data_IF_954668401401
#
_entry.id   IF_954668401401
#
_cell.length_a   1.000
_cell.length_b   1.000
_cell.length_c   1.000
_cell.angle_alpha   90.00
_cell.angle_beta   90.00
_cell.angle_gamma   90.00
#
_symmetry.space_group_name_H-M   'P 1'
#
loop_
_entity.id
_entity.type
_entity.pdbx_description
1 polymer ?
#
# COMPACT_ATOMS: atom_id res chain seq x y z
N UNK A 1 -20.98 -12.84 -40.36
CA UNK A 1 -20.39 -13.70 -41.12
C UNK A 1 -20.41 -14.59 -40.73
N UNK A 2 -20.71 -15.01 -39.41
CA UNK A 2 -20.77 -16.60 -38.53
C UNK A 2 -21.04 -17.73 -38.33
N UNK A 3 -23.12 -17.07 -38.77
CA UNK A 3 -23.79 -18.13 -38.67
C UNK A 3 -24.18 -18.86 -39.10
N UNK A 4 -23.54 -18.78 -40.67
CA UNK A 4 -23.17 -19.54 -41.36
C UNK A 4 -22.67 -20.75 -42.32
N UNK A 5 -21.74 -21.28 -41.02
CA UNK A 5 -21.20 -22.19 -41.66
C UNK A 5 -21.82 -23.21 -40.50
N UNK A 6 -22.50 -22.80 -39.65
CA UNK A 6 -23.33 -23.88 -38.82
C UNK A 6 -24.50 -25.09 -39.49
N UNK A 7 -24.80 -24.39 -40.99
CA UNK A 7 -25.34 -25.38 -41.57
C UNK A 7 -24.84 -25.94 -42.52
N UNK A 8 -23.28 -26.12 -42.51
CA UNK A 8 -22.73 -27.42 -43.20
C UNK A 8 -22.09 -28.40 -42.05
N UNK A 9 -22.13 -28.64 -41.24
CA UNK A 9 -21.72 -29.78 -39.86
C UNK A 9 -22.44 -31.54 -40.90
N UNK A 10 -21.34 -32.49 -41.17
CA UNK A 10 -21.60 -33.31 -42.02
C UNK A 10 -22.31 -34.61 -40.47
N UNK A 11 -22.25 -33.99 -39.51
CA UNK A 11 -22.59 -34.31 -38.06
C UNK A 11 -24.00 -34.68 -38.17
N UNK A 12 -24.83 -35.88 -37.65
CA UNK A 12 -25.91 -35.90 -37.39
C UNK A 12 -26.85 -35.48 -37.03
N UNK A 13 -27.91 -34.84 -37.13
CA UNK A 13 -29.37 -34.09 -36.64
C UNK A 13 -29.10 -33.90 -35.12
N UNK A 14 -29.65 -34.89 -34.67
CA UNK A 14 -29.11 -35.23 -33.42
C UNK A 14 -27.77 -34.68 -32.58
N UNK A 15 -27.10 -34.60 -32.89
CA UNK A 15 -25.54 -34.12 -32.70
C UNK A 15 -25.66 -33.01 -32.72
N UNK A 16 -25.60 -32.38 -34.10
CA UNK A 16 -26.13 -30.83 -33.75
C UNK A 16 -26.89 -30.34 -32.82
N UNK A 17 -28.08 -30.69 -32.79
CA UNK A 17 -28.89 -30.36 -31.62
C UNK A 17 -28.18 -30.27 -30.40
N UNK A 18 -27.67 -31.42 -30.24
CA UNK A 18 -27.33 -31.28 -28.53
C UNK A 18 -25.78 -30.79 -28.73
N UNK A 19 -25.38 -30.09 -29.51
CA UNK A 19 -24.15 -29.04 -29.40
C UNK A 19 -24.52 -27.84 -29.74
N UNK A 20 -25.31 -27.64 -30.22
CA UNK A 20 -26.46 -26.48 -30.10
C UNK A 20 -27.00 -25.95 -28.88
N UNK A 21 -27.54 -26.68 -27.86
CA UNK A 21 -27.85 -26.96 -26.63
C UNK A 21 -26.75 -26.22 -25.48
N UNK A 22 -25.55 -27.38 -25.67
CA UNK A 22 -24.68 -27.10 -25.04
C UNK A 22 -23.80 -25.86 -25.41
N UNK A 23 -23.84 -25.09 -26.63
CA UNK A 23 -23.25 -23.85 -26.77
C UNK A 23 -24.34 -23.26 -25.96
N UNK A 24 -25.55 -22.96 -26.47
CA UNK A 24 -26.56 -21.94 -25.72
C UNK A 24 -26.73 -22.07 -24.02
N UNK A 25 -26.40 -23.06 -23.92
CA UNK A 25 -26.09 -22.98 -22.21
C UNK A 25 -24.98 -22.57 -21.88
N UNK A 26 -23.59 -22.58 -22.34
CA UNK A 26 -22.72 -22.41 -22.11
C UNK A 26 -22.69 -20.26 -22.27
N UNK A 27 -23.44 -20.46 -23.14
CA UNK A 27 -23.50 -18.65 -24.02
C UNK A 27 -24.19 -17.97 -22.62
N UNK A 28 -25.50 -18.85 -22.39
CA UNK A 28 -26.27 -18.18 -21.19
C UNK A 28 -25.75 -18.13 -19.88
N UNK A 29 -25.08 -19.37 -19.67
CA UNK A 29 -23.98 -19.43 -18.29
C UNK A 29 -23.05 -17.69 -18.39
N UNK A 30 -22.24 -18.29 -19.30
CA UNK A 30 -21.81 -16.65 -20.08
C UNK A 30 -22.26 -15.36 -19.57
N UNK A 31 -23.35 -15.23 -20.28
CA UNK A 31 -24.28 -14.22 -20.16
C UNK A 31 -24.53 -13.35 -18.92
N UNK A 32 -25.34 -14.72 -17.97
CA UNK A 32 -25.37 -14.57 -16.56
C UNK A 32 -24.65 -14.34 -15.89
N UNK A 33 -23.64 -14.77 -16.03
CA UNK A 33 -22.02 -14.54 -15.16
C UNK A 33 -21.13 -12.87 -15.59
N UNK A 34 -21.02 -13.24 -17.24
CA UNK A 34 -20.95 -10.97 -17.46
C UNK A 34 -21.66 -10.20 -17.16
N UNK A 35 -23.09 -10.48 -16.71
CA UNK A 35 -23.99 -9.59 -16.37
C UNK A 35 -24.35 -9.49 -15.17
N UNK A 36 -24.02 -10.19 -14.26
CA UNK A 36 -24.32 -10.49 -12.61
C UNK A 36 -23.21 -9.51 -12.45
N UNK A 37 -23.43 -7.84 -12.09
CA UNK A 37 -22.68 -7.24 -11.04
C UNK A 37 -22.47 -7.69 -9.87
N UNK A 38 -21.33 -8.37 -9.66
CA UNK A 38 -21.19 -8.69 -8.20
C UNK A 38 -21.50 -7.97 -7.19
N UNK A 39 -22.30 -7.80 -5.89
CA UNK A 39 -22.42 -6.82 -5.15
C UNK A 39 -20.96 -5.81 -4.39
N UNK A 40 -21.19 -4.67 -4.71
CA UNK A 40 -19.71 -3.63 -4.03
C UNK A 40 -19.15 -4.46 -2.66
N UNK A 41 -18.07 -4.44 -2.84
CA UNK A 41 -17.05 -4.43 -2.08
C UNK A 41 -16.02 -3.64 -1.55
N UNK A 42 -15.84 -2.88 -0.94
CA UNK A 42 -14.67 -2.45 -0.15
C UNK A 42 -13.35 -3.31 -0.34
N UNK A 43 -12.30 -2.53 -0.47
CA UNK A 43 -11.15 -3.35 -0.37
C UNK A 43 -10.63 -3.98 0.91
N UNK A 44 -10.87 -3.42 1.88
CA UNK A 44 -10.87 -4.08 2.99
C UNK A 44 -12.01 -5.20 3.53
N UNK A 45 -13.24 -4.79 3.28
CA UNK A 45 -14.59 -5.70 3.38
C UNK A 45 -14.17 -7.27 2.63
N UNK A 46 -13.61 -7.07 1.14
CA UNK A 46 -13.07 -8.00 0.60
C UNK A 46 -11.91 -9.03 0.85
N UNK A 47 -11.25 -8.08 1.51
CA UNK A 47 -9.59 -8.76 1.92
C UNK A 47 -10.52 -9.46 3.18
N UNK A 48 -11.62 -8.80 4.37
CA UNK A 48 -11.96 -9.54 5.24
C UNK A 48 -12.99 -10.95 4.47
N UNK A 49 -13.11 -10.98 3.52
CA UNK A 49 -13.85 -11.93 2.83
C UNK A 49 -13.52 -13.07 2.22
N UNK A 50 -12.07 -12.51 1.31
CA UNK A 50 -11.51 -13.75 0.88
C UNK A 50 -9.85 -13.39 0.89
N UNK A 51 -9.13 -13.06 1.71
CA UNK A 51 -7.64 -12.67 1.72
C UNK A 51 -7.80 -13.79 2.90
N UNK A 52 -6.42 -14.99 2.71
CA UNK A 52 -5.56 -15.24 3.89
C UNK A 52 -4.73 -15.32 3.90
N UNK A 53 -3.88 -15.15 4.98
CA UNK A 53 -2.86 -14.91 5.62
C UNK A 53 -1.85 -15.99 5.35
N UNK A 54 -0.59 -16.68 5.79
CA UNK A 54 0.24 -17.71 6.14
C UNK A 54 1.01 -17.33 7.51
N UNK A 55 1.80 -18.26 7.90
CA UNK A 55 2.55 -17.73 8.63
C UNK A 55 2.00 -17.96 10.41
N UNK A 56 2.59 -17.03 10.77
CA UNK A 56 2.37 -17.01 12.38
C UNK A 56 0.79 -16.48 12.66
N UNK A 57 0.44 -16.06 11.35
CA UNK A 57 -1.21 -15.16 12.02
C UNK A 57 -2.15 -15.81 10.33
N UNK A 58 -1.58 -17.62 10.33
CA UNK A 58 -2.34 -17.97 9.56
C UNK A 58 -3.74 -18.41 9.66
N UNK A 59 -4.30 -18.12 8.53
CA UNK A 59 -6.17 -17.42 8.46
C UNK A 59 -6.65 -16.72 8.04
N UNK A 60 -7.92 -16.71 7.87
CA UNK A 60 -8.58 -15.06 7.69
C UNK A 60 -7.90 -13.86 8.03
N UNK A 61 -7.48 -12.60 6.99
CA UNK A 61 -7.40 -12.06 7.35
C UNK A 61 -8.29 -10.80 7.88
N UNK A 62 -8.01 -10.28 9.23
CA UNK A 62 -8.78 -9.66 10.10
C UNK A 62 -9.22 -8.57 9.93
N UNK A 63 -9.68 -7.56 9.04
CA UNK A 63 -9.48 -6.00 8.89
C UNK A 63 -9.52 -5.25 10.18
N UNK A 64 -10.41 -5.57 11.45
CA UNK A 64 -10.15 -5.22 12.85
C UNK A 64 -9.30 -5.32 13.53
N UNK A 65 -8.01 -6.54 13.06
CA UNK A 65 -6.76 -6.37 13.53
C UNK A 65 -5.85 -4.84 13.62
N UNK A 66 -6.29 -3.81 12.73
CA UNK A 66 -5.56 -2.40 12.72
C UNK A 66 -6.34 -2.05 11.72
N UNK A 67 -7.40 -1.05 12.62
CA UNK A 67 -8.82 -0.37 12.22
C UNK A 67 -8.26 0.77 11.34
N UNK A 68 -7.06 1.22 11.68
CA UNK A 68 -6.73 2.41 10.64
C UNK A 68 -6.58 2.04 9.40
N UNK A 69 -6.02 0.61 9.11
CA UNK A 69 -5.96 0.63 7.78
C UNK A 69 -7.28 0.51 6.82
N UNK A 70 -8.46 0.40 7.57
CA UNK A 70 -10.04 0.86 6.89
C UNK A 70 -9.84 1.65 6.15
N UNK A 71 -9.92 2.65 6.48
CA UNK A 71 -10.06 3.83 5.19
C UNK A 71 -9.06 4.25 4.63
N UNK A 72 -7.65 3.98 4.69
CA UNK A 72 -6.83 3.82 3.75
C UNK A 72 -7.22 3.08 2.57
N UNK A 73 -7.25 1.71 2.89
CA UNK A 73 -7.80 0.55 1.71
C UNK A 73 -8.80 0.85 0.92
N UNK A 74 -9.78 1.68 2.07
CA UNK A 74 -11.50 1.81 0.98
C UNK A 74 -11.03 2.96 0.66
N UNK A 75 -10.44 4.39 0.62
CA UNK A 75 -10.11 5.14 -0.79
C UNK A 75 -9.76 4.58 -2.13
N UNK A 76 -9.54 3.45 -2.12
CA UNK A 76 -9.12 3.09 -3.41
C UNK A 76 -10.21 3.06 -4.08
N UNK A 77 -11.65 2.48 -3.69
CA UNK A 77 -12.71 2.25 -4.10
C UNK A 77 -13.27 3.53 -4.57
N UNK A 78 -12.80 4.67 -4.11
CA UNK A 78 -13.73 5.91 -4.48
C UNK A 78 -13.16 6.32 -6.03
N UNK A 79 -13.84 6.81 -6.83
CA UNK A 79 -13.51 6.53 -8.52
C UNK A 79 -13.03 7.96 -8.20
N UNK A 80 -12.91 9.40 -7.41
CA UNK A 80 -12.59 10.34 -7.54
C UNK A 80 -11.10 10.53 -6.96
N UNK A 81 -10.86 9.66 -6.09
CA UNK A 81 -9.39 9.63 -5.32
C UNK A 81 -8.51 8.94 -6.87
N UNK A 82 -7.46 9.94 -6.72
CA UNK A 82 -6.79 9.29 -7.94
C UNK A 82 -5.30 9.15 -7.20
N UNK A 83 -4.57 9.27 -5.67
CA UNK A 83 -3.50 9.37 -5.35
C UNK A 83 -3.99 8.26 -4.00
N UNK A 84 -3.29 7.98 -3.30
CA UNK A 84 -3.40 7.75 -1.95
C UNK A 84 -1.89 7.30 -1.57
N UNK A 85 -1.40 8.11 0.28
CA UNK A 85 -0.06 8.58 0.43
C UNK A 85 -0.35 8.36 1.64
N UNK A 86 0.44 7.48 2.20
CA UNK A 86 0.68 7.39 3.47
C UNK A 86 2.31 7.38 4.31
N UNK A 87 2.30 8.66 4.53
CA UNK A 87 3.90 8.70 5.49
C UNK A 87 3.74 8.36 6.54
N UNK A 88 4.07 7.18 7.10
CA UNK A 88 4.37 6.04 8.34
C UNK A 88 5.25 5.79 9.14
N UNK A 89 5.11 5.33 10.35
CA UNK A 89 5.86 4.64 11.09
C UNK A 89 6.55 3.14 10.19
N UNK A 90 7.47 2.77 10.66
CA UNK A 90 8.04 0.99 9.94
C UNK A 90 7.00 0.07 10.40
N UNK A 91 6.67 -1.21 10.32
CA UNK A 91 6.15 -2.35 10.90
C UNK A 91 4.38 -1.77 11.27
N UNK A 92 3.85 -1.44 10.44
CA UNK A 92 2.74 -0.59 10.88
C UNK A 92 1.64 -1.39 9.50
N UNK A 93 1.86 -1.83 8.78
CA UNK A 93 1.49 -2.84 7.65
C UNK A 93 1.21 -2.04 5.99
N UNK A 94 1.83 -1.11 5.82
CA UNK A 94 1.73 -0.80 4.75
C UNK A 94 1.87 -1.69 3.53
N UNK A 95 2.77 -2.37 3.33
CA UNK A 95 2.47 -3.82 2.37
C UNK A 95 1.64 -4.33 2.86
N UNK A 96 1.17 -4.95 3.71
CA UNK A 96 -0.10 -5.69 3.86
C UNK A 96 -1.50 -4.81 3.51
N UNK A 97 -1.70 -3.24 2.97
CA UNK A 97 -2.37 -2.72 2.68
C UNK A 97 -1.97 -2.50 1.40
N UNK A 98 -1.34 -2.50 0.60
CA UNK A 98 -0.90 -2.67 -0.88
C UNK A 98 -1.31 -3.94 -1.78
N UNK A 99 -1.31 -4.83 -0.49
CA UNK A 99 -1.39 -6.42 -1.18
C UNK A 99 -2.80 -6.92 -0.98
N UNK A 100 -3.47 -6.16 -0.16
CA UNK A 100 -4.74 -5.94 0.08
C UNK A 100 -5.56 -5.74 -1.13
N UNK A 101 -5.20 -4.10 -2.01
CA UNK A 101 -5.25 -3.80 -3.02
C UNK A 101 -5.21 -4.68 -4.13
N UNK A 102 -3.77 -5.05 -4.18
CA UNK A 102 -3.64 -6.24 -5.29
C UNK A 102 -4.40 -7.02 -5.78
N UNK A 103 -4.97 -7.86 -4.14
CA UNK A 103 -5.77 -9.16 -4.31
C UNK A 103 -7.27 -8.16 -4.74
N UNK A 104 -7.69 -7.22 -4.25
CA UNK A 104 -8.77 -6.36 -4.71
C UNK A 104 -8.55 -6.37 -6.26
N UNK A 105 -7.89 -5.85 -6.78
CA UNK A 105 -7.65 -5.52 -8.59
C UNK A 105 -7.39 -6.74 -9.32
N UNK A 106 -6.81 -8.20 -8.42
CA UNK A 106 -7.02 -9.49 -9.60
C UNK A 106 -8.36 -9.96 -9.31
N UNK A 107 -8.95 -9.36 -8.11
CA UNK A 107 -10.70 -10.21 -8.22
C UNK A 107 -11.44 -9.35 -8.83
N UNK A 108 -11.31 -8.27 -8.43
CA UNK A 108 -12.55 -7.14 -8.77
C UNK A 108 -12.79 -6.44 -9.86
N UNK A 109 -11.50 -5.61 -10.10
CA UNK A 109 -11.28 -4.69 -11.43
C UNK A 109 -9.80 -5.24 -11.37
N UNK A 110 -9.52 -6.55 -12.87
CA UNK A 110 -8.34 -6.50 -12.96
C UNK A 110 -7.71 -5.49 -14.09
N UNK A 111 -6.67 -5.53 -14.09
CA UNK A 111 -5.86 -4.26 -14.95
C UNK A 111 -4.51 -4.55 -14.81
N UNK A 112 -3.88 -3.80 -15.63
CA UNK A 112 -1.92 -3.36 -15.33
C UNK A 112 -1.63 -2.87 -14.28
N UNK A 113 -0.83 -2.91 -13.34
CA UNK A 113 -0.33 -2.81 -11.89
C UNK A 113 1.74 -2.64 -12.25
N UNK A 114 1.95 -1.96 -11.50
CA UNK A 114 3.19 -1.54 -11.73
C UNK A 114 3.64 -1.27 -10.31
N UNK A 115 4.18 -1.98 -10.00
CA UNK A 115 4.80 -2.13 -8.36
C UNK A 115 6.66 -1.93 -8.53
N UNK A 116 6.84 -0.54 -7.87
CA UNK A 116 8.06 -0.10 -7.39
C UNK A 116 8.77 -0.20 -6.07
N UNK A 117 9.84 -0.83 -5.82
CA UNK A 117 10.28 -1.15 -4.31
C UNK A 117 11.76 -0.47 -4.81
N UNK A 118 12.51 -0.21 -3.87
CA UNK A 118 13.97 0.35 -3.77
C UNK A 118 15.18 -0.73 -4.49
N UNK A 119 14.95 -2.01 -4.11
CA UNK A 119 15.82 -2.76 -4.31
C UNK A 119 15.09 -4.08 -5.09
N UNK A 120 16.23 -4.71 -5.82
CA UNK A 120 15.46 -6.29 -7.08
C UNK A 120 15.74 -7.11 -5.78
N UNK A 121 16.26 -7.42 -4.67
CA UNK A 121 16.26 -7.98 -3.47
C UNK A 121 14.93 -7.60 -2.69
N UNK A 122 14.43 -6.68 -2.34
CA UNK A 122 13.02 -6.28 -1.79
C UNK A 122 12.30 -6.82 -2.46
N UNK A 123 11.94 -6.79 -3.79
CA UNK A 123 10.97 -7.34 -4.68
C UNK A 123 11.45 -8.90 -4.43
N UNK A 124 12.27 -9.53 -4.58
CA UNK A 124 12.41 -10.79 -4.38
C UNK A 124 11.96 -11.16 -3.11
N UNK A 125 12.38 -10.92 -1.74
CA UNK A 125 11.93 -11.05 -0.96
C UNK A 125 10.39 -11.06 -0.68
N UNK A 126 9.52 -9.65 -1.05
CA UNK A 126 8.10 -9.50 -1.08
C UNK A 126 7.49 -10.39 -1.66
N UNK A 127 8.27 -10.85 -2.78
CA UNK A 127 7.38 -11.86 -3.65
C UNK A 127 7.17 -13.16 -2.96
N UNK A 128 8.19 -13.50 -2.46
CA UNK A 128 8.48 -15.00 -2.14
C UNK A 128 7.86 -15.23 -0.24
N UNK A 129 7.87 -14.23 0.07
CA UNK A 129 7.45 -13.92 1.43
C UNK A 129 6.07 -13.63 2.20
N UNK A 130 5.25 -12.64 1.24
CA UNK A 130 3.95 -11.95 1.45
C UNK A 130 3.49 -11.97 0.04
N UNK A 131 3.77 -11.85 -1.31
CA UNK A 131 2.64 -12.22 -2.37
C UNK A 131 2.16 -13.39 -2.88
N UNK A 132 3.66 -14.58 -3.35
CA UNK A 132 3.43 -15.81 -3.71
C UNK A 132 2.67 -16.46 -2.49
N UNK A 133 2.67 -16.74 -1.31
CA UNK A 133 1.98 -17.22 -0.41
C UNK A 133 0.11 -16.61 -0.35
N UNK A 134 0.41 -15.10 -0.29
CA UNK A 134 -1.00 -14.81 -0.52
C UNK A 134 -2.05 -15.39 -1.38
N UNK A 135 -1.55 -15.18 -3.06
CA UNK A 135 -1.90 -15.60 -3.79
C UNK A 135 -2.50 -17.28 -4.21
N UNK A 136 -1.27 -17.79 -3.51
CA UNK A 136 -1.42 -19.69 -3.28
C UNK A 136 -2.63 -19.85 -1.99
N UNK A 137 -2.47 -18.99 -0.86
CA UNK A 137 -3.43 -19.22 0.35
C UNK A 137 -4.92 -19.14 -0.04
N UNK A 138 -4.96 -17.63 -0.69
CA UNK A 138 -6.71 -17.22 -0.84
C UNK A 138 -7.34 -18.07 -2.14
N UNK A 139 -8.19 -19.02 -2.33
CA UNK A 139 -8.82 -19.98 -3.30
C UNK A 139 -9.07 -19.21 -4.75
N UNK A 140 -9.66 -17.96 -4.63
CA UNK A 140 -10.45 -16.95 -5.45
C UNK A 140 -9.18 -15.76 -6.15
N UNK A 141 -8.06 -16.14 -5.59
CA UNK A 141 -6.58 -15.15 -5.89
C UNK A 141 -6.40 -16.36 -7.45
N UNK A 142 -5.84 -17.85 -6.24
CA UNK A 142 -5.33 -18.99 -7.24
C UNK A 142 -5.71 -19.34 -8.18
N UNK A 143 -6.89 -19.06 -8.25
CA UNK A 143 -8.06 -19.38 -9.52
C UNK A 143 -7.70 -18.50 -10.24
N UNK A 144 -8.02 -17.32 -10.30
CA UNK A 144 -7.63 -15.86 -11.85
C UNK A 144 -6.22 -15.67 -12.08
N UNK A 145 -4.88 -16.24 -11.16
CA UNK A 145 -3.88 -16.27 -11.50
C UNK A 145 -3.66 -17.90 -12.34
N UNK A 146 -4.15 -18.78 -11.78
CA UNK A 146 -4.13 -19.85 -12.50
C UNK A 146 -4.51 -19.81 -13.73
N UNK A 147 -6.06 -19.71 -13.72
CA UNK A 147 -6.49 -19.07 -15.74
C UNK A 147 -5.84 -18.29 -16.41
N UNK A 148 -5.49 -17.02 -16.15
CA UNK A 148 -4.10 -16.32 -16.59
C UNK A 148 -2.98 -16.66 -17.36
N UNK A 149 -2.52 -17.84 -16.52
CA UNK A 149 -1.52 -18.58 -16.74
C UNK A 149 -1.61 -19.33 -18.25
N UNK A 150 -2.61 -20.37 -18.03
CA UNK A 150 -3.09 -20.70 -19.21
C UNK A 150 -3.55 -20.34 -20.36
N UNK A 151 -4.46 -19.65 -20.02
CA UNK A 151 -5.45 -18.75 -21.46
C UNK A 151 -4.26 -17.58 -22.06
N UNK A 152 -3.27 -16.95 -21.54
CA UNK A 152 -2.10 -15.70 -22.34
C UNK A 152 -1.38 -15.96 -22.91
N UNK A 153 -0.79 -17.53 -22.67
CA UNK A 153 0.44 -18.02 -23.19
C UNK A 153 1.83 -17.26 -22.74
N UNK A 154 1.61 -16.83 -22.05
CA UNK A 154 2.80 -15.54 -21.09
C UNK A 154 3.38 -16.38 -20.35
N UNK A 155 4.40 -16.27 -20.03
CA UNK A 155 5.26 -17.53 -19.40
C UNK A 155 5.36 -15.98 -17.87
N UNK A 156 4.89 -16.53 -16.61
CA UNK A 156 5.16 -15.79 -15.55
C UNK A 156 6.39 -15.84 -14.93
N UNK A 157 7.11 -14.68 -15.32
CA UNK A 157 8.38 -15.16 -14.36
C UNK A 157 8.27 -14.60 -13.13
N UNK A 158 9.65 -14.57 -12.01
CA UNK A 158 9.05 -14.09 -10.49
C UNK A 158 8.44 -13.03 -10.37
N UNK A 159 8.55 -12.23 -11.01
CA UNK A 159 8.58 -10.53 -10.91
C UNK A 159 7.24 -9.93 -11.66
N UNK A 160 6.95 -11.11 -12.82
CA UNK A 160 5.79 -10.34 -13.25
C UNK A 160 4.90 -11.89 -12.72
N UNK A 161 3.48 -11.60 -12.74
CA UNK A 161 1.98 -12.27 -12.38
C UNK A 161 1.10 -11.74 -13.26
N UNK A 162 0.76 -12.74 -14.06
CA UNK A 162 -0.20 -12.64 -15.09
C UNK A 162 -2.02 -13.08 -14.54
N UNK A 163 -3.17 -12.44 -14.39
CA UNK A 163 -4.30 -13.09 -13.91
C UNK A 163 -5.37 -12.65 -15.26
N UNK A 164 -6.48 -13.32 -15.04
CA UNK A 164 -7.24 -12.86 -16.06
C UNK A 164 -7.53 -11.30 -16.45
N UNK A 165 -7.36 -11.04 -17.47
CA UNK A 165 -7.73 -9.45 -17.81
C UNK A 165 -6.91 -8.66 -17.07
N UNK A 166 -5.46 -8.74 -16.40
CA UNK A 166 -4.55 -7.80 -15.90
C UNK A 166 -3.09 -8.52 -15.66
N UNK A 167 -1.98 -8.02 -15.36
CA UNK A 167 -0.86 -7.79 -15.26
C UNK A 167 0.18 -7.33 -13.98
N UNK A 168 0.47 -7.46 -13.15
CA UNK A 168 1.49 -6.91 -12.33
C UNK A 168 2.89 -7.73 -12.29
N UNK A 169 3.51 -6.01 -12.72
CA UNK A 169 4.71 -6.34 -12.89
C UNK A 169 5.26 -5.54 -11.47
N UNK A 170 6.33 -6.10 -10.92
CA UNK A 170 7.40 -5.83 -9.80
C UNK A 170 8.96 -5.42 -10.51
N UNK A 171 8.82 -4.01 -10.21
CA UNK A 171 10.54 -3.65 -10.95
C UNK A 171 10.84 -3.20 -9.31
N UNK A 172 12.16 -3.26 -9.29
CA UNK A 172 13.19 -3.26 -8.11
C UNK A 172 14.67 -2.38 -8.59
N UNK A 173 15.17 -1.64 -7.88
CA UNK A 173 16.15 -1.15 -8.34
C UNK A 173 16.34 0.31 -9.37
N UNK A 174 17.05 1.18 -8.97
CA UNK A 174 17.12 2.41 -10.08
C UNK A 174 17.75 2.40 -11.61
N UNK A 175 16.89 1.15 -12.38
CA UNK A 175 17.38 1.10 -14.02
C UNK A 175 16.05 1.36 -14.36
N UNK A 176 15.79 2.52 -14.96
CA UNK A 176 15.13 3.77 -15.66
C UNK A 176 14.20 2.92 -16.81
N UNK A 177 14.87 1.96 -17.65
CA UNK A 177 14.54 1.02 -18.87
C UNK A 177 12.99 0.44 -18.60
N UNK A 178 13.13 -0.69 -17.28
CA UNK A 178 11.82 -1.27 -16.57
C UNK A 178 10.41 -0.21 -16.58
N UNK A 179 10.72 1.24 -15.83
CA UNK A 179 10.17 1.94 -15.17
C UNK A 179 9.37 2.70 -16.58
N UNK A 180 10.07 2.78 -17.91
CA UNK A 180 9.70 3.61 -18.48
C UNK A 180 8.86 3.33 -20.07
N UNK A 181 8.96 1.53 -20.12
CA UNK A 181 7.99 0.68 -20.94
C UNK A 181 7.10 0.84 -20.84
N UNK A 182 5.89 0.48 -20.13
CA UNK A 182 4.52 0.18 -19.48
C UNK A 182 3.91 1.39 -19.50
N UNK A 183 2.34 1.48 -19.93
CA UNK A 183 1.67 2.27 -19.68
C UNK A 183 0.74 1.25 -18.83
N UNK A 184 0.69 1.61 -17.35
CA UNK A 184 -0.90 0.90 -16.46
C UNK A 184 -1.34 1.62 -15.74
N UNK A 185 -2.18 1.16 -15.42
CA UNK A 185 -3.84 1.66 -14.74
C UNK A 185 -3.71 2.12 -13.34
N UNK A 186 -2.71 1.52 -12.17
CA UNK A 186 -2.69 1.60 -11.27
C UNK A 186 -0.78 1.91 -10.87
N UNK A 187 0.01 2.11 -10.40
CA UNK A 187 0.99 2.21 -10.05
C UNK A 187 1.39 2.24 -8.03
N UNK A 188 1.76 1.52 -7.68
CA UNK A 188 2.48 1.43 -6.09
C UNK A 188 3.71 1.79 -6.36
N UNK A 189 4.88 2.85 -5.73
CA UNK A 189 5.40 3.13 -4.87
C UNK A 189 5.43 2.82 -3.11
N UNK A 190 6.23 1.52 -3.15
CA UNK A 190 6.59 1.20 -1.89
C UNK A 190 7.81 1.70 -1.48
N UNK A 191 7.98 1.98 0.01
CA UNK A 191 9.33 2.63 0.16
C UNK A 191 10.03 3.79 -0.40
N UNK A 192 9.39 4.40 -0.50
CA UNK A 192 9.03 5.81 -1.71
C UNK A 192 10.44 6.93 -1.55
N UNK A 193 10.71 7.02 -0.46
CA UNK A 193 11.92 7.65 0.16
C UNK A 193 13.30 7.16 -0.10
N UNK A 194 13.66 5.78 -0.13
CA UNK A 194 14.21 5.05 -0.57
C UNK A 194 14.69 5.11 -1.77
N UNK A 195 13.73 5.14 -2.72
CA UNK A 195 14.07 4.87 -4.21
C UNK A 195 15.16 5.74 -4.61
N UNK A 196 16.12 5.26 -5.59
CA UNK A 196 17.09 5.95 -6.21
C UNK A 196 17.03 6.98 -7.30
N UNK A 197 17.50 8.42 -7.27
CA UNK A 197 17.61 9.35 -8.13
C UNK A 197 18.17 8.46 -9.69
N UNK A 198 17.47 8.86 -10.54
CA UNK A 198 17.74 8.09 -12.26
C UNK A 198 18.91 9.13 -12.50
N UNK A 199 20.34 8.82 -12.71
CA UNK A 199 20.94 9.43 -13.85
C UNK A 199 20.29 9.96 -14.75
N UNK A 200 20.62 11.49 -15.02
CA UNK A 200 19.58 12.27 -16.19
C UNK A 200 18.07 11.53 -16.30
N UNK A 201 17.65 11.23 -16.15
CA UNK A 201 16.41 10.77 -16.21
C UNK A 201 15.09 11.91 -15.15
N UNK A 202 15.62 12.15 -13.80
CA UNK A 202 15.21 12.29 -12.89
C UNK A 202 14.65 11.73 -11.59
N UNK A 203 13.89 11.99 -11.05
CA UNK A 203 13.37 10.91 -9.44
C UNK A 203 12.43 9.89 -10.21
N UNK A 204 12.63 8.94 -9.72
CA UNK A 204 12.09 7.55 -10.37
C UNK A 204 10.73 7.10 -9.85
N UNK A 205 9.78 8.02 -9.17
CA UNK A 205 8.70 8.62 -8.02
C UNK A 205 7.81 8.60 -9.27
N UNK A 206 8.45 10.29 -10.06
CA UNK A 206 7.50 10.89 -11.10
C UNK A 206 7.77 10.17 -12.76
N UNK A 207 8.85 9.45 -12.63
CA UNK A 207 8.65 8.50 -13.85
C UNK A 207 7.82 7.29 -14.01
N UNK A 208 7.61 6.99 -12.95
CA UNK A 208 6.60 5.73 -12.43
C UNK A 208 5.25 6.56 -12.54
N UNK A 209 4.96 7.78 -11.53
CA UNK A 209 3.70 8.04 -12.09
C UNK A 209 3.36 8.31 -13.31
N UNK A 210 3.75 9.26 -14.13
CA UNK A 210 4.13 9.28 -15.49
C UNK A 210 3.55 8.10 -15.82
N UNK A 211 3.48 6.60 -15.83
CA UNK A 211 2.70 5.79 -16.77
C UNK A 211 1.41 5.65 -16.58
N UNK A 212 1.14 6.63 -16.07
CA UNK A 212 -1.02 6.14 -15.62
C UNK A 212 -1.47 7.32 -16.78
N UNK A 213 -0.55 8.33 -17.35
CA UNK A 213 -0.83 9.56 -17.98
C UNK A 213 -1.69 9.18 -19.27
N UNK A 214 -1.94 8.21 -20.07
CA UNK A 214 -3.23 7.70 -20.92
C UNK A 214 -4.33 6.90 -20.47
N UNK A 215 -4.62 6.87 -18.96
CA UNK A 215 -5.86 6.51 -18.78
C UNK A 215 -7.05 8.32 -18.38
N UNK A 216 -6.61 9.19 -18.42
CA UNK A 216 -7.45 10.24 -18.18
C UNK A 216 -7.04 10.67 -16.42
N UNK A 217 -8.37 10.68 -15.98
CA UNK A 217 -8.93 10.13 -14.72
C UNK A 217 -8.95 8.87 -13.92
N UNK A 218 -8.82 7.82 -14.63
CA UNK A 218 -9.27 6.17 -14.56
C UNK A 218 -8.01 5.62 -13.93
N UNK A 219 -7.18 6.39 -13.21
CA UNK A 219 -5.90 5.76 -12.32
C UNK A 219 -5.61 5.93 -10.83
N UNK A 220 -4.83 5.17 -10.36
CA UNK A 220 -4.40 5.37 -9.01
C UNK A 220 -2.78 5.35 -8.81
N UNK A 221 -2.24 5.78 -7.91
CA UNK A 221 -1.08 6.20 -7.73
C UNK A 221 -1.13 6.06 -5.96
N UNK A 222 -0.31 4.77 -5.84
CA UNK A 222 -0.52 4.46 -4.59
C UNK A 222 1.03 5.07 -3.86
N UNK A 223 1.27 5.47 -3.04
CA UNK A 223 3.08 5.82 -2.35
C UNK A 223 2.66 5.55 -0.82
N UNK A 224 3.85 4.58 -0.14
CA UNK A 224 4.02 4.16 0.80
C UNK A 224 5.64 4.33 1.71
N UNK A 225 5.94 5.13 3.03
CA UNK A 225 7.08 5.04 2.98
C UNK A 225 7.11 5.70 3.93
N UNK A 226 8.44 5.51 5.49
CA UNK A 226 8.58 6.35 6.60
C UNK A 226 9.11 7.38 5.92
N UNK A 227 9.05 8.80 6.94
CA UNK A 227 9.69 9.66 6.26
C UNK A 227 11.04 9.74 6.65
N UNK A 228 12.20 10.27 6.04
CA UNK A 228 13.52 10.90 6.18
C UNK A 228 13.94 12.05 6.97
N UNK A 229 14.15 12.92 6.21
CA UNK A 229 14.74 13.84 6.50
C UNK A 229 13.95 15.42 6.18
N UNK A 230 13.97 16.79 6.52
CA UNK A 230 12.78 17.48 6.55
C UNK A 230 13.18 17.45 5.60
N UNK A 231 12.38 18.50 4.45
CA UNK A 231 12.85 19.27 3.32
C UNK A 231 13.38 18.22 1.80
N UNK A 232 13.60 16.94 2.44
CA UNK A 232 14.43 15.77 1.61
C UNK A 232 13.30 14.74 1.44
N UNK A 233 12.90 14.66 2.49
CA UNK A 233 11.37 13.77 2.12
C UNK A 233 10.51 13.67 0.99
N UNK A 234 10.45 12.55 0.13
CA UNK A 234 9.77 12.10 -1.00
C UNK A 234 8.34 12.20 0.00
N UNK A 235 7.86 11.37 1.01
CA UNK A 235 6.28 10.97 0.88
C UNK A 235 6.36 11.83 1.79
N UNK A 236 6.76 12.92 2.31
CA UNK A 236 6.51 13.98 3.08
C UNK A 236 5.79 15.17 2.41
N UNK A 237 6.72 15.54 1.04
CA UNK A 237 5.97 16.11 -0.01
C UNK A 237 4.90 15.63 -0.58
N UNK A 238 4.46 14.79 -0.59
CA UNK A 238 3.54 14.12 -1.27
C UNK A 238 2.38 13.71 -0.24
N UNK A 239 2.39 14.24 0.66
CA UNK A 239 1.72 13.45 2.41
C UNK A 239 0.89 15.27 2.38
N UNK A 240 1.53 16.59 2.20
CA UNK A 240 1.37 17.74 2.20
C UNK A 240 0.94 18.46 1.02
N UNK A 241 0.62 17.37 -0.06
CA UNK A 241 0.01 17.87 -1.26
C UNK A 241 -1.77 17.36 -1.29
N UNK A 242 -1.90 16.17 -0.22
CA UNK A 242 -3.00 15.76 -0.14
C UNK A 242 -4.17 16.23 0.49
N UNK A 243 -4.95 15.57 1.56
CA UNK A 243 -5.27 15.72 2.62
C UNK A 243 -5.16 15.89 3.46
N UNK A 244 -3.80 15.40 3.94
CA UNK A 244 -3.26 15.84 4.99
C UNK A 244 -3.86 14.95 6.77
N UNK A 245 -4.32 14.15 6.05
CA UNK A 245 -5.35 13.11 7.34
C UNK A 245 -4.51 12.79 8.40
N UNK A 246 -4.94 13.19 9.65
CA UNK A 246 -4.45 12.35 10.79
C UNK A 246 -5.42 11.47 11.35
N UNK A 247 -5.36 10.77 12.43
CA UNK A 247 -5.80 9.62 13.20
C UNK A 247 -6.05 9.95 14.45
N UNK A 248 -7.62 9.88 14.42
CA UNK A 248 -8.04 10.40 15.95
C UNK A 248 -8.48 9.36 17.03
N UNK A 249 -8.32 8.98 18.65
CA UNK A 249 -9.45 7.90 18.80
C UNK A 249 -9.83 8.63 20.27
N UNK A 250 -11.31 8.68 20.14
CA UNK A 250 -12.03 8.80 21.53
C UNK A 250 -11.48 8.68 22.46
N UNK A 251 -11.80 9.39 23.31
CA UNK A 251 -10.98 8.72 24.80
C UNK A 251 -11.63 7.84 25.99
N UNK A 252 -11.36 6.75 26.43
CA UNK A 252 -11.46 6.31 26.77
C UNK A 252 -12.77 6.66 28.08
N UNK A 253 -12.28 7.70 28.57
CA UNK A 253 -13.19 8.14 29.82
C UNK A 253 -14.41 9.64 29.61
N UNK A 254 -13.68 10.50 28.79
CA UNK A 254 -14.66 11.56 28.65
C UNK A 254 -15.46 11.74 27.04
N UNK A 255 -14.46 10.63 25.82
CA UNK A 255 -15.11 10.08 24.95
C UNK A 255 -14.44 11.92 23.32
N UNK A 256 -13.68 12.26 24.06
CA UNK A 256 -13.10 12.92 23.09
C UNK A 256 -11.92 12.92 22.22
N UNK A 257 -12.25 13.21 21.01
CA UNK A 257 -11.47 12.67 19.80
C UNK A 257 -10.00 13.09 20.01
N UNK A 258 -9.38 12.46 20.06
CA UNK A 258 -7.70 12.94 20.05
C UNK A 258 -6.36 12.25 19.30
N UNK A 259 -5.03 13.05 18.77
CA UNK A 259 -4.22 12.10 18.03
C UNK A 259 -3.68 11.94 19.12
N UNK A 260 -2.92 10.41 19.15
CA UNK A 260 -1.92 9.99 19.92
C UNK A 260 -0.60 10.88 19.47
N UNK A 261 -0.13 11.01 21.22
CA UNK A 261 1.35 12.08 20.80
C UNK A 261 2.16 11.73 21.94
N UNK A 262 3.17 11.57 21.33
CA UNK A 262 4.57 10.83 21.65
C UNK A 262 4.73 11.67 23.28
N UNK A 263 4.59 13.11 23.72
CA UNK A 263 4.58 14.20 23.89
C UNK A 263 3.24 13.80 25.27
N UNK A 264 2.37 13.19 25.48
CA UNK A 264 1.31 12.99 25.95
C UNK A 264 1.65 11.52 26.25
N UNK A 265 2.35 10.44 26.56
CA UNK A 265 3.03 9.42 26.98
C UNK A 265 3.91 9.39 27.90
N UNK A 266 3.07 9.16 29.03
CA UNK A 266 3.91 9.09 30.67
C UNK A 266 4.64 7.60 30.41
N UNK A 267 5.83 7.63 31.02
CA UNK A 267 6.97 6.61 30.98
C UNK A 267 6.66 5.62 31.78
N UNK A 268 6.21 5.86 33.31
CA UNK A 268 6.46 5.83 34.59
C UNK A 268 5.74 4.41 34.34
N UNK A 269 4.34 4.86 33.97
CA UNK A 269 3.39 3.78 33.77
C UNK A 269 2.69 3.37 32.64
N UNK A 270 3.31 3.82 31.48
CA UNK A 270 3.30 3.30 30.27
C UNK A 270 1.69 3.67 29.81
N UNK A 271 1.25 5.20 30.42
CA UNK A 271 -0.55 5.94 29.80
C UNK A 271 -0.12 6.67 29.47
N UNK A 272 -1.05 7.06 27.92
CA UNK A 272 -1.02 8.22 27.66
C UNK A 272 -2.22 8.93 27.76
N UNK A 273 -2.04 10.48 28.45
CA UNK A 273 -2.98 11.34 29.09
C UNK A 273 -4.35 11.91 27.66
N UNK A 274 -4.96 12.24 28.27
CA UNK A 274 -6.43 12.55 27.29
C UNK A 274 -5.34 14.31 27.45
N UNK A 275 -5.68 15.01 26.64
CA UNK A 275 -5.94 15.86 26.44
C UNK A 275 -7.29 17.19 27.01
N UNK A 276 -8.18 16.71 27.35
CA UNK A 276 -9.39 17.27 27.80
C UNK A 276 -9.83 16.65 29.22
N UNK A 277 -10.04 15.75 29.21
CA UNK A 277 -9.84 15.28 31.01
C UNK A 277 -8.96 14.98 31.93
N UNK A 278 -7.60 15.08 31.27
CA UNK A 278 -6.46 14.66 32.15
C UNK A 278 -6.14 13.36 32.58
N UNK A 279 -7.10 12.65 31.81
CA UNK A 279 -7.04 10.96 32.51
C UNK A 279 -6.23 10.16 31.88
N UNK A 280 -5.72 9.25 32.10
CA UNK A 280 -4.40 8.65 31.90
C UNK A 280 -4.72 7.22 31.85
N UNK A 281 -4.60 6.67 30.12
CA UNK A 281 -5.40 5.18 29.90
C UNK A 281 -4.08 4.60 29.37
N UNK A 282 -3.94 2.90 29.36
CA UNK A 282 -3.23 2.45 28.85
C UNK A 282 -3.04 2.23 27.02
N UNK A 283 -3.03 1.48 26.78
CA UNK A 283 -2.09 1.71 25.14
C UNK A 283 -3.84 0.50 24.66
N UNK A 284 -4.16 -0.56 25.14
CA UNK A 284 -5.39 -1.21 24.83
C UNK A 284 -6.81 -0.74 24.89
N UNK A 285 -6.75 -0.02 26.11
CA UNK A 285 -8.19 0.97 26.47
C UNK A 285 -8.47 2.33 25.38
N UNK A 286 -7.11 2.75 24.80
CA UNK A 286 -7.53 3.63 23.74
C UNK A 286 -7.00 3.27 22.81
N UNK A 287 -6.76 1.72 22.35
CA UNK A 287 -6.89 0.74 20.82
C UNK A 287 -8.06 0.55 20.26
N UNK A 288 -8.80 0.29 21.76
CA UNK A 288 -10.20 -0.33 21.95
C UNK A 288 -11.56 0.70 21.31
N UNK A 289 -10.93 1.87 21.61
CA UNK A 289 -12.17 2.87 21.82
C UNK A 289 -12.47 3.27 20.12
N UNK A 290 -13.46 4.17 19.87
CA UNK A 290 -13.50 4.50 18.54
C UNK A 290 -12.81 5.56 17.71
N UNK A 291 -12.50 5.53 16.94
CA UNK A 291 -11.22 5.82 16.35
C UNK A 291 -11.32 6.47 14.32
N UNK A 292 -11.00 7.59 13.75
CA UNK A 292 -11.30 7.76 12.59
C UNK A 292 -9.97 9.04 12.26
N UNK A 293 -10.31 8.94 10.99
CA UNK A 293 -9.40 9.50 10.08
C UNK A 293 -9.74 10.92 10.20
N UNK A 294 -9.24 12.21 10.56
CA UNK A 294 -9.66 13.55 9.96
C UNK A 294 -8.99 14.03 9.12
N UNK A 295 -9.44 14.68 8.01
CA UNK A 295 -8.44 15.80 6.91
C UNK A 295 -8.20 16.80 7.57
N UNK A 296 -7.01 17.04 7.29
CA UNK A 296 -6.38 18.49 7.59
C UNK A 296 -6.75 19.55 6.66
N UNK A 297 -6.73 18.96 5.05
CA UNK A 297 -6.97 19.89 3.87
C UNK A 297 -7.97 19.36 3.24
N UNK A 298 -9.18 19.51 3.10
CA UNK A 298 -10.10 18.84 2.29
C UNK A 298 -9.47 18.87 0.29
N UNK A 299 -9.51 17.04 0.19
CA UNK A 299 -9.07 16.76 -0.70
C UNK A 299 -9.30 15.92 -1.58
N UNK A 300 -10.62 15.76 -2.80
CA UNK A 300 -11.20 14.29 -3.42
C UNK A 300 -10.34 13.77 -4.16
N UNK A 301 -9.40 14.46 -4.56
CA UNK A 301 -8.29 13.91 -5.76
C UNK A 301 -6.90 12.99 -5.01
N UNK A 302 -6.49 13.32 -3.78
CA UNK A 302 -5.66 13.02 -3.23
C UNK A 302 -5.65 13.01 -1.77
N UNK A 303 -5.81 11.48 -1.37
CA UNK A 303 -6.24 11.31 0.30
C UNK A 303 -4.41 10.83 0.59
N UNK A 304 -4.26 11.64 1.49
CA UNK A 304 -3.09 11.75 2.27
C UNK A 304 -2.80 11.44 3.64
N UNK A 305 -2.15 10.26 3.97
CA UNK A 305 -2.24 10.17 5.47
C UNK A 305 -0.98 9.94 6.21
N UNK A 306 -1.11 10.27 7.61
CA UNK A 306 0.14 9.96 8.57
C UNK A 306 -0.34 9.24 9.53
N UNK A 307 0.53 8.16 9.86
CA UNK A 307 0.54 7.36 11.30
C UNK A 307 1.83 7.50 12.03
N UNK A 308 1.76 7.21 13.18
CA UNK A 308 2.85 6.67 14.24
C UNK A 308 3.16 5.69 14.35
N UNK A 309 3.90 4.86 15.27
CA UNK A 309 3.81 3.50 15.76
C UNK A 309 2.75 3.26 16.73
N UNK A 310 2.12 4.94 17.70
CA UNK A 310 1.38 4.76 18.94
C UNK A 310 -0.03 4.24 18.26
N UNK A 311 -0.58 4.10 17.54
CA UNK A 311 -1.97 3.81 16.91
C UNK A 311 -1.97 2.33 16.29
N UNK A 312 -0.81 1.54 16.35
CA UNK A 312 -0.43 0.07 16.03
C UNK A 312 -0.67 -0.56 17.09
N UNK A 313 -1.60 -1.93 17.23
CA UNK A 313 -1.77 -2.93 18.62
C UNK A 313 -0.71 -4.09 17.38
N UNK A 314 0.13 -3.64 16.79
CA UNK A 314 0.96 -4.62 16.77
C UNK A 314 2.91 -4.60 17.04
N UNK A 315 2.45 -2.70 17.84
CA UNK A 315 3.79 -2.35 18.51
C UNK A 315 3.51 -2.12 19.99
N UNK A 316 3.86 -2.50 20.97
CA UNK A 316 4.17 -2.05 22.31
C UNK A 316 4.85 -1.16 22.70
N UNK A 317 3.83 0.01 23.37
CA UNK A 317 3.93 1.22 23.79
C UNK A 317 5.41 1.12 24.44
N UNK A 318 5.59 0.22 25.41
CA UNK A 318 6.90 -0.24 26.04
C UNK A 318 7.95 0.02 25.49
N UNK A 319 7.68 -1.38 24.15
CA UNK A 319 8.75 -1.43 23.27
C UNK A 319 9.46 -0.05 22.91
N UNK A 320 8.52 1.06 22.63
CA UNK A 320 8.86 2.13 22.04
C UNK A 320 9.69 3.55 23.00
N UNK A 321 9.06 3.16 24.23
CA UNK A 321 9.95 3.77 25.44
C UNK A 321 11.25 3.51 25.69
N UNK A 322 11.36 1.77 25.26
CA UNK A 322 12.78 1.46 25.29
C UNK A 322 13.45 1.96 24.54
N UNK A 323 13.18 1.83 23.21
CA UNK A 323 14.20 2.63 22.12
C UNK A 323 14.55 3.66 22.28
N UNK A 324 13.37 4.60 22.91
CA UNK A 324 13.79 6.12 23.18
C UNK A 324 14.68 6.32 23.45
N UNK A 325 14.33 5.51 24.76
CA UNK A 325 15.36 5.86 26.25
C UNK A 325 17.45 5.59 25.57
N UNK A 326 17.20 4.35 24.76
CA UNK A 326 18.19 4.00 24.29
C UNK A 326 18.94 5.55 23.11
N UNK A 327 17.56 5.58 22.42
CA UNK A 327 18.14 7.33 21.72
C UNK A 327 18.45 8.18 21.93
N UNK A 328 17.62 8.61 23.58
CA UNK A 328 18.54 9.78 24.18
C UNK A 328 19.64 9.54 25.24
N UNK A 329 19.91 8.45 25.74
CA UNK A 329 21.02 8.18 25.68
C UNK A 329 22.31 8.96 24.94
N UNK A 330 22.29 7.59 23.59
CA UNK A 330 23.11 8.18 22.65
C UNK A 330 23.24 9.94 22.15
N UNK A 331 21.91 10.39 22.14
CA UNK A 331 22.34 11.98 21.87
C UNK A 331 23.08 12.06 22.73
N UNK A 332 22.92 12.21 24.73
CA UNK A 332 23.54 12.38 25.33
C UNK A 332 24.91 12.17 24.84
N UNK A 333 25.57 11.14 24.55
CA UNK A 333 26.41 11.00 24.16
C UNK A 333 27.22 11.37 22.90
N UNK A 334 26.26 11.97 22.38
CA UNK A 334 26.64 13.15 20.66
C UNK A 334 26.32 12.04 19.59
N UNK A 335 25.52 11.36 19.73
CA UNK A 335 25.27 10.39 18.56
C UNK A 335 23.42 10.76 18.19
N UNK A 336 23.75 11.45 17.31
CA UNK A 336 21.91 11.64 17.30
C UNK A 336 21.16 10.82 16.18
N UNK A 337 22.47 9.90 15.57
CA UNK A 337 21.56 8.79 14.41
C UNK A 337 20.49 7.87 14.97
N UNK A 338 19.98 7.39 16.73
CA UNK A 338 19.23 7.24 16.76
C UNK A 338 17.85 7.53 17.42
N UNK A 339 18.32 8.99 17.26
CA UNK A 339 16.77 9.93 17.72
C UNK A 339 16.35 9.82 16.58
N UNK A 340 17.24 10.71 14.92
CA UNK A 340 16.65 10.18 13.86
C UNK A 340 16.04 9.30 13.36
N UNK A 341 16.47 7.41 13.56
CA UNK A 341 15.48 6.91 13.44
C UNK A 341 14.97 6.19 14.30
N UNK A 342 14.44 7.33 15.54
CA UNK A 342 13.39 7.15 16.52
C UNK A 342 12.28 7.62 15.65
N UNK A 343 12.40 9.00 14.89
CA UNK A 343 11.53 9.95 14.80
C UNK A 343 10.60 9.30 13.42
N UNK A 344 11.90 9.04 12.82
CA UNK A 344 11.57 8.47 11.04
C UNK A 344 10.89 7.30 11.19
N UNK A 345 11.28 6.04 12.07
CA UNK A 345 10.69 4.91 11.90
C UNK A 345 9.62 4.39 12.40
N UNK A 346 9.12 5.32 14.06
CA UNK A 346 8.60 5.11 15.09
C UNK A 346 7.57 6.46 15.23
N UNK A 347 7.61 7.52 15.32
CA UNK A 347 7.26 8.43 14.78
C UNK A 347 6.36 9.20 13.61
N UNK A 348 7.16 8.21 12.62
CA UNK A 348 6.38 8.24 11.05
C UNK A 348 6.62 10.34 10.46
N UNK A 349 7.52 10.66 11.74
CA UNK A 349 7.62 12.02 11.22
C UNK A 349 8.97 12.18 10.82
N UNK A 350 9.32 13.54 9.71
CA UNK A 350 10.62 14.10 9.41
C UNK A 350 11.25 14.21 10.64
N UNK A 351 13.01 13.99 10.45
CA UNK A 351 13.49 14.70 11.24
C UNK A 351 14.21 16.08 10.83
N UNK A 352 14.24 16.85 11.82
CA UNK A 352 14.63 18.45 11.58
C UNK A 352 16.09 18.49 12.29
N UNK A 353 16.46 17.54 12.43
CA UNK A 353 18.25 17.77 13.13
C UNK A 353 19.00 18.79 12.11
N UNK A 354 19.83 19.42 13.21
CA UNK A 354 20.84 20.39 12.29
C UNK A 354 21.79 19.67 10.95
N UNK A 355 21.09 20.61 9.84
CA UNK A 355 22.02 20.61 8.83
C UNK A 355 23.49 20.82 9.02
N UNK A 356 24.10 19.63 9.65
CA UNK A 356 25.84 19.96 9.34
C UNK A 356 26.09 21.12 8.68
N UNK A 357 26.73 21.82 9.09
CA UNK A 357 27.01 22.79 8.45
C UNK A 357 28.33 21.97 7.54
N UNK A 358 27.67 22.12 6.40
CA UNK A 358 29.44 21.23 5.14
C UNK A 358 30.49 22.44 5.29
N UNK A 359 31.19 21.54 5.86
CA UNK A 359 32.47 22.66 6.53
C UNK A 359 32.95 22.87 4.51
N UNK A 360 33.03 24.02 4.96
CA UNK A 360 33.13 25.09 3.42
C UNK A 360 34.55 24.42 2.78
N UNK A 361 35.54 23.47 3.21
CA UNK A 361 36.88 23.02 2.56
C UNK A 361 35.78 21.93 2.09
N UNK A 362 34.93 21.11 2.15
CA UNK A 362 34.12 20.33 1.51
C UNK A 362 33.91 20.54 0.10
N UNK A 363 33.12 21.64 0.44
CA UNK A 363 32.51 22.52 -1.09
C UNK A 363 33.79 22.78 -1.85
N UNK A 364 34.71 23.31 -1.35
CA UNK A 364 36.35 23.78 -1.61
C UNK A 364 36.81 22.49 -2.64
N UNK A 365 36.63 21.56 -2.09
CA UNK A 365 37.66 20.02 -2.60
C UNK A 365 36.82 19.64 -3.96
N UNK A 366 34.75 20.12 -4.07
CA UNK A 366 34.64 20.01 -5.57
C UNK A 366 34.49 20.85 -6.03
N UNK A 367 35.32 21.73 -6.17
CA UNK A 367 35.37 22.97 -7.43
C UNK A 367 36.52 22.14 -8.36
N UNK A 368 35.45 22.16 -9.70
CA UNK A 368 36.08 22.41 -10.77
C UNK A 368 37.56 23.21 -10.74
N UNK A 369 38.86 22.65 -11.63
CA UNK A 369 39.98 23.56 -11.78
C UNK A 369 39.96 23.65 -13.16
N UNK A 370 39.37 24.96 -13.31
CA UNK A 370 39.22 25.93 -14.62
C UNK A 370 41.11 26.45 -14.81
#
# INVERSE_FOLDING_TARGET
MQMVQVLRDPRPAKIRTAALLEFDSRLQAAVREGFHQPAFLSVSDWAGQHRFLSGSEAGKYNPNRCPYQRTIQDAFNDPEVREITWMSAERVGKSTVGANILGYVVDREPCNVLWVMPSREAVADFLKDEIEPMLRASPTLWGKVSAGRTSTGRTNNVRRKTFLNGVVTFVGGGSASPLAFRTVKIVVLDEIDKLAVLRHEGDADSLASKRVSTYGTDFKILRFSKPTVEGESRIARHYERGSMARYFISCPGCGEFQELGWALLRFDDVTMRCSSCDSFFDQDRWLSSPAEWREGVPNPHHKSFQSSALISPLIRWEMLIEEYRTAIHALGAGDSSLIQVFENSRLGKTYAGRVDRIEPGELYARREVF
#
